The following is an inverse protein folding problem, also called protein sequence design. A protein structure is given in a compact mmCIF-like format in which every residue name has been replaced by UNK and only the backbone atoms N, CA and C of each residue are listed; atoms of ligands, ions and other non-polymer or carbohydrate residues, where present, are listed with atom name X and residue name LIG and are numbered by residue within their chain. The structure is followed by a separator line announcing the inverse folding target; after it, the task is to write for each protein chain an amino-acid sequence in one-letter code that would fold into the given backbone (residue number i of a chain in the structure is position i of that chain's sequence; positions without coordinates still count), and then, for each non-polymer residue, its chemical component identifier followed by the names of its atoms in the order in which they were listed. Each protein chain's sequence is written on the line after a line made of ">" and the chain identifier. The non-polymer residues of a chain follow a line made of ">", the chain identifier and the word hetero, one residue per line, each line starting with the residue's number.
data_IF_353359124001
#
_entry.id   IF_353359124001
#
_cell.length_a   1.000
_cell.length_b   1.000
_cell.length_c   1.000
_cell.angle_alpha   90.00
_cell.angle_beta   90.00
_cell.angle_gamma   90.00
#
_symmetry.space_group_name_H-M   'P 1'
#
loop_
_entity.id
_entity.type
_entity.pdbx_description
1 polymer ?
#
# COMPACT_ATOMS: atom_id res chain seq x y z
N UNK A 1 14.95 41.04 -17.07
CA UNK A 1 14.22 40.35 -15.28
C UNK A 1 15.03 39.42 -15.01
N UNK A 2 15.47 39.38 -13.45
CA UNK A 2 16.29 38.65 -12.79
C UNK A 2 16.19 37.41 -12.94
N UNK A 3 17.51 36.49 -12.98
CA UNK A 3 17.35 34.99 -12.83
C UNK A 3 16.09 34.34 -12.01
N UNK A 4 16.22 34.84 -10.88
CA UNK A 4 15.47 34.63 -9.78
C UNK A 4 13.71 34.73 -10.46
N UNK A 5 13.45 35.69 -10.75
CA UNK A 5 11.77 35.47 -11.89
C UNK A 5 11.83 34.39 -12.55
N UNK A 6 12.63 33.79 -13.52
CA UNK A 6 12.43 32.57 -13.98
C UNK A 6 12.43 31.63 -13.18
N UNK A 7 13.11 31.49 -12.15
CA UNK A 7 12.95 30.33 -11.17
C UNK A 7 11.74 30.21 -10.41
N UNK A 8 11.24 31.45 -10.17
CA UNK A 8 10.02 31.82 -9.36
C UNK A 8 8.63 31.38 -9.88
N UNK A 9 8.65 31.25 -11.06
CA UNK A 9 7.60 31.10 -12.48
C UNK A 9 7.98 29.84 -12.55
N UNK A 10 8.96 28.95 -12.54
CA UNK A 10 9.20 27.48 -12.90
C UNK A 10 8.64 26.98 -11.61
N UNK A 11 8.82 27.68 -10.27
CA UNK A 11 8.35 26.52 -9.78
C UNK A 11 6.50 27.12 -8.95
N UNK A 12 6.05 27.82 -9.70
CA UNK A 12 4.55 28.18 -9.78
C UNK A 12 3.90 27.50 -10.91
N UNK A 13 4.32 27.42 -11.93
CA UNK A 13 3.93 26.60 -12.86
C UNK A 13 4.35 24.70 -12.63
N UNK A 14 5.18 24.22 -12.32
CA UNK A 14 5.23 23.15 -11.64
C UNK A 14 4.07 22.79 -10.75
N UNK A 15 4.40 23.56 -10.08
CA UNK A 15 3.23 23.39 -8.82
C UNK A 15 2.26 23.13 -8.92
N UNK A 16 1.66 23.90 -10.14
CA UNK A 16 0.14 24.03 -10.73
C UNK A 16 0.25 22.57 -11.21
N UNK A 17 0.97 22.40 -12.45
CA UNK A 17 1.44 20.85 -13.38
C UNK A 17 0.89 19.75 -12.31
N UNK A 18 1.87 19.67 -11.03
CA UNK A 18 1.77 18.73 -10.00
C UNK A 18 0.71 18.74 -9.29
N UNK A 19 0.20 19.47 -8.91
CA UNK A 19 -1.55 19.73 -8.49
C UNK A 19 -2.56 19.00 -9.39
N UNK A 20 -2.60 19.58 -10.55
CA UNK A 20 -3.39 18.74 -12.06
C UNK A 20 -3.54 17.57 -11.80
N UNK A 21 -2.38 17.01 -12.23
CA UNK A 21 -1.39 15.13 -12.00
C UNK A 21 -2.18 15.16 -10.91
N UNK A 22 -2.02 15.15 -10.13
CA UNK A 22 -2.59 14.24 -8.17
C UNK A 22 -4.01 14.65 -8.06
N UNK A 23 -4.75 15.69 -8.77
CA UNK A 23 -6.09 15.63 -9.12
C UNK A 23 -6.73 14.92 -9.73
N UNK A 24 -5.97 15.14 -11.08
CA UNK A 24 -6.15 13.38 -12.06
C UNK A 24 -6.09 12.57 -11.42
N UNK A 25 -5.22 12.05 -10.90
CA UNK A 25 -4.71 10.91 -10.31
C UNK A 25 -5.66 10.44 -8.96
N UNK A 26 -6.78 11.46 -8.38
CA UNK A 26 -7.89 11.16 -7.61
C UNK A 26 -8.88 10.88 -8.38
N UNK A 27 -9.44 11.67 -9.70
CA UNK A 27 -10.28 11.41 -10.21
C UNK A 27 -10.58 9.69 -10.85
N UNK A 28 -8.85 9.12 -11.55
CA UNK A 28 -9.03 8.03 -12.54
C UNK A 28 -8.77 7.09 -11.56
N UNK A 29 -7.74 7.05 -10.52
CA UNK A 29 -7.62 6.03 -9.87
C UNK A 29 -8.27 5.62 -8.12
N UNK A 30 -9.39 5.66 -8.61
CA UNK A 30 -10.52 4.95 -7.02
C UNK A 30 -10.85 5.95 -6.45
N UNK A 31 -10.40 7.27 -6.19
CA UNK A 31 -11.01 8.27 -5.13
C UNK A 31 -9.79 8.27 -4.24
N UNK A 32 -8.90 7.80 -4.09
CA UNK A 32 -7.96 7.90 -3.23
C UNK A 32 -7.40 8.65 -2.30
N UNK A 33 -8.17 9.09 -1.03
CA UNK A 33 -8.28 10.52 -0.37
C UNK A 33 -6.70 10.75 -0.29
N UNK A 34 -5.90 10.34 0.04
CA UNK A 34 -4.40 10.64 -0.02
C UNK A 34 -4.32 11.63 -1.45
N UNK A 35 -4.26 10.95 -2.54
CA UNK A 35 -3.95 11.96 -3.53
C UNK A 35 -4.25 13.19 -3.90
N UNK A 36 -5.99 13.55 -2.84
CA UNK A 36 -6.34 14.74 -2.97
C UNK A 36 -5.50 15.94 -2.33
N UNK A 37 -5.07 15.36 -1.00
CA UNK A 37 -4.38 16.04 -0.21
C UNK A 37 -3.21 16.09 -1.11
N UNK A 38 -2.32 15.62 -1.36
CA UNK A 38 -1.07 15.86 -2.44
C UNK A 38 -1.34 17.32 -3.25
N UNK A 39 -2.69 16.67 -4.28
CA UNK A 39 -2.88 17.57 -4.80
C UNK A 39 -2.97 19.63 -4.26
N UNK A 40 -3.56 19.51 -2.78
CA UNK A 40 -4.00 20.28 -2.60
C UNK A 40 -2.68 20.83 -1.49
N UNK A 41 -1.52 20.10 -1.52
CA UNK A 41 -0.34 20.37 -0.86
C UNK A 41 1.02 20.77 -2.30
N UNK A 42 0.59 20.54 -3.28
CA UNK A 42 1.04 21.25 -4.34
C UNK A 42 -0.06 22.60 -4.54
N UNK A 43 -0.87 22.79 -4.96
CA UNK A 43 -1.32 24.20 -5.03
C UNK A 43 -1.38 24.57 -3.73
N UNK A 44 -1.23 24.54 -2.32
CA UNK A 44 -0.69 25.52 -1.58
C UNK A 44 1.00 26.17 -1.70
N UNK A 45 1.67 25.12 -2.68
CA UNK A 45 3.03 25.46 -2.88
C UNK A 45 3.06 26.32 -4.30
N UNK A 46 2.00 26.13 -5.21
CA UNK A 46 1.93 27.05 -6.18
C UNK A 46 1.23 28.69 -5.51
N UNK A 47 0.17 28.57 -4.69
CA UNK A 47 -0.02 30.14 -3.74
C UNK A 47 1.46 30.70 -3.24
N UNK A 48 2.04 30.06 -2.81
CA UNK A 48 3.29 30.44 -2.01
C UNK A 48 4.06 31.31 -2.89
N UNK A 49 4.34 30.29 -4.69
CA UNK A 49 5.44 31.15 -4.99
C UNK A 49 4.31 31.98 -5.87
N UNK A 50 3.41 32.25 -6.25
CA UNK A 50 2.73 33.43 -6.52
C UNK A 50 2.47 34.61 -5.31
N UNK A 51 2.29 34.19 -4.38
CA UNK A 51 2.50 35.15 -3.35
C UNK A 51 3.80 36.14 -3.56
N UNK A 52 5.05 35.37 -3.53
CA UNK A 52 6.30 35.79 -3.40
C UNK A 52 6.74 36.69 -4.66
N UNK A 53 6.14 36.11 -6.31
CA UNK A 53 6.24 36.93 -7.63
C UNK A 53 5.63 38.34 -7.30
N UNK A 54 4.35 37.73 -5.99
CA UNK A 54 3.17 39.57 -6.21
C UNK A 54 3.82 40.50 -5.28
N UNK A 55 4.96 40.13 -4.69
CA UNK A 55 5.29 40.87 -3.58
C UNK A 55 5.52 42.54 -4.08
N UNK A 56 5.91 42.80 -5.33
CA UNK A 56 6.05 43.83 -4.94
C UNK A 56 3.99 44.61 -5.13
N UNK A 57 3.05 44.16 -4.89
CA UNK A 57 1.93 44.56 -5.29
C UNK A 57 1.43 44.50 -4.10
N UNK A 58 2.32 44.18 -2.96
CA UNK A 58 1.95 44.14 -1.32
C UNK A 58 2.18 45.46 -0.77
N UNK A 59 1.36 46.32 -0.24
CA UNK A 59 1.26 47.70 0.85
C UNK A 59 2.10 47.07 2.10
N UNK A 60 2.18 45.88 2.49
CA UNK A 60 2.51 45.46 3.89
C UNK A 60 3.68 44.50 3.67
N UNK A 61 4.44 44.81 4.13
CA UNK A 61 5.47 43.41 4.19
C UNK A 61 5.43 42.34 4.86
N UNK A 62 4.97 42.59 5.89
CA UNK A 62 4.24 42.10 7.21
C UNK A 62 3.53 41.05 6.54
N UNK A 63 2.61 41.51 5.87
CA UNK A 63 1.25 40.39 5.20
C UNK A 63 1.56 39.46 4.46
N UNK A 64 2.56 40.04 3.41
CA UNK A 64 3.06 39.02 2.55
C UNK A 64 3.96 37.73 2.95
N UNK A 65 4.70 38.29 4.39
CA UNK A 65 6.01 37.40 4.80
C UNK A 65 4.72 36.25 5.55
N UNK A 66 3.67 36.64 5.86
CA UNK A 66 2.58 35.98 6.70
C UNK A 66 1.94 34.73 5.56
N UNK A 67 0.99 35.39 4.43
CA UNK A 67 0.68 34.98 3.31
C UNK A 67 1.74 33.23 2.58
N UNK A 68 2.80 34.18 2.48
CA UNK A 68 3.89 33.03 1.90
C UNK A 68 4.89 32.21 3.04
N UNK A 69 4.86 32.40 4.20
CA UNK A 69 5.13 31.00 5.10
C UNK A 69 4.03 30.46 5.45
N UNK A 70 2.60 30.95 5.71
CA UNK A 70 1.13 30.31 5.79
C UNK A 70 0.88 29.20 4.50
N UNK A 71 1.35 29.53 3.62
CA UNK A 71 0.96 28.72 2.27
C UNK A 71 2.47 27.61 2.35
N UNK A 72 3.77 27.85 2.77
CA UNK A 72 4.19 27.28 2.77
C UNK A 72 4.11 25.81 3.80
N UNK A 73 4.22 26.44 5.18
CA UNK A 73 3.91 25.10 6.04
C UNK A 73 2.31 24.32 5.72
N UNK A 74 1.47 25.05 4.96
CA UNK A 74 0.32 24.52 4.83
C UNK A 74 0.59 23.07 3.48
N UNK A 75 1.39 23.59 2.72
CA UNK A 75 2.04 22.36 1.68
C UNK A 75 2.21 21.29 2.58
N UNK A 76 3.09 21.72 3.34
CA UNK A 76 4.08 20.46 3.95
C UNK A 76 3.05 19.67 4.72
N UNK A 77 2.42 20.85 6.18
CA UNK A 77 0.89 19.93 6.44
C UNK A 77 0.34 19.08 5.39
N UNK A 78 -0.36 19.21 4.06
CA UNK A 78 -1.30 18.52 4.01
C UNK A 78 -0.42 17.20 3.19
N UNK A 79 0.63 17.94 2.73
CA UNK A 79 1.51 16.75 2.11
C UNK A 79 1.51 15.57 3.35
N UNK A 80 2.13 15.83 4.81
CA UNK A 80 1.79 14.79 5.54
C UNK A 80 0.58 14.02 5.89
N UNK A 81 0.03 15.32 5.64
CA UNK A 81 -1.82 14.17 5.59
C UNK A 81 -1.86 13.12 4.95
N UNK A 82 -1.66 13.44 3.77
CA UNK A 82 -1.41 12.56 2.60
C UNK A 82 -0.47 10.76 2.75
N UNK A 83 0.49 11.17 3.26
CA UNK A 83 0.76 10.01 3.68
C UNK A 83 1.13 9.61 4.76
N UNK A 84 0.07 10.13 6.00
CA UNK A 84 -0.26 9.42 7.18
C UNK A 84 -1.74 8.32 6.71
N UNK A 85 -2.56 9.07 5.74
CA UNK A 85 -3.74 8.69 5.56
C UNK A 85 -3.16 7.47 4.58
N UNK A 86 -2.37 7.49 3.64
CA UNK A 86 -1.89 5.87 2.96
C UNK A 86 -1.16 5.67 4.13
N UNK A 87 -0.66 5.44 5.05
CA UNK A 87 0.12 4.78 5.63
C UNK A 87 -0.57 4.43 6.93
N UNK A 88 -2.15 4.64 6.84
CA UNK A 88 -3.06 4.50 7.93
C UNK A 88 -1.80 4.84 9.92
N UNK A 89 -1.10 5.71 9.29
CA UNK A 89 -0.27 6.13 10.48
C UNK A 89 -1.26 6.99 11.73
N UNK A 90 -0.57 6.59 12.73
CA UNK A 90 -1.34 7.25 14.14
C UNK A 90 -1.03 8.36 14.08
N UNK A 91 -0.05 9.27 13.38
CA UNK A 91 -0.18 10.81 13.65
C UNK A 91 -1.09 11.72 13.73
N UNK A 92 -1.21 12.56 15.20
CA UNK A 92 -2.50 13.15 14.79
C UNK A 92 -1.95 14.65 14.25
N UNK A 93 -2.93 15.02 13.75
CA UNK A 93 -2.65 15.67 12.43
C UNK A 93 -2.76 17.30 13.67
N UNK A 94 -3.87 17.27 14.22
CA UNK A 94 -3.86 18.53 15.50
C UNK A 94 -2.98 18.71 16.04
N UNK A 95 -1.99 18.02 16.31
CA UNK A 95 -0.40 18.46 17.13
C UNK A 95 0.21 19.37 16.12
N UNK A 96 0.20 18.85 14.95
CA UNK A 96 1.05 19.51 13.87
C UNK A 96 0.55 21.09 13.37
N UNK A 97 -0.65 20.64 13.63
CA UNK A 97 -1.77 22.10 13.44
C UNK A 97 -1.40 23.43 14.49
N UNK A 98 -1.45 22.36 16.19
CA UNK A 98 -1.18 23.99 16.85
C UNK A 98 0.46 24.32 16.78
N UNK A 99 1.56 23.04 16.21
CA UNK A 99 2.73 23.94 16.29
C UNK A 99 2.44 24.34 15.01
N UNK A 100 1.94 24.74 14.19
CA UNK A 100 1.91 25.35 13.07
C UNK A 100 1.71 27.37 13.44
N UNK A 101 0.27 27.08 14.28
CA UNK A 101 -0.19 28.15 14.98
C UNK A 101 0.79 28.68 15.73
N UNK A 102 1.43 28.16 16.95
CA UNK A 102 2.50 28.66 17.60
C UNK A 102 3.71 29.15 16.51
N UNK A 103 4.33 28.49 15.59
CA UNK A 103 5.51 29.18 15.00
C UNK A 103 4.72 30.45 13.71
N UNK A 104 3.49 30.38 13.52
CA UNK A 104 3.55 31.36 12.73
C UNK A 104 3.55 32.71 13.88
N UNK A 105 2.58 32.64 15.13
CA UNK A 105 2.35 33.67 15.64
C UNK A 105 4.20 34.08 16.38
N UNK A 106 5.19 32.94 16.10
CA UNK A 106 6.73 33.41 16.91
C UNK A 106 6.90 34.40 15.51
N UNK A 107 6.88 33.90 14.06
CA UNK A 107 7.59 34.68 12.87
C UNK A 107 6.50 35.99 12.98
N UNK A 108 5.20 35.87 13.19
CA UNK A 108 4.92 37.50 13.31
C UNK A 108 5.13 38.02 14.59
N UNK A 109 5.62 37.65 15.95
CA UNK A 109 6.05 38.76 16.13
C UNK A 109 7.60 38.89 16.19
N UNK A 110 8.32 38.21 15.87
CA UNK A 110 10.02 38.50 15.14
C UNK A 110 9.99 39.24 13.68
N UNK A 111 9.10 39.00 13.05
CA UNK A 111 8.96 40.43 11.64
C UNK A 111 8.35 41.34 12.26
N UNK A 112 7.04 41.22 13.37
CA UNK A 112 6.63 42.64 13.34
C UNK A 112 6.95 43.44 14.42
N UNK A 113 6.95 43.06 15.47
CA UNK A 113 6.99 43.23 17.34
C UNK A 113 8.25 43.51 17.76
N UNK A 114 8.94 42.53 17.57
CA UNK A 114 10.60 42.72 17.81
C UNK A 114 11.24 42.16 16.98
N UNK A 115 12.25 43.09 15.75
CA UNK A 115 12.12 42.46 14.83
C UNK A 115 14.01 41.73 14.80
N UNK A 116 13.60 40.48 14.23
CA UNK A 116 14.90 39.86 14.05
C UNK A 116 14.87 38.88 13.19
N UNK A 117 15.44 39.36 11.89
CA UNK A 117 15.68 38.58 10.48
C UNK A 117 16.24 37.35 10.78
N UNK A 118 17.00 36.86 11.30
CA UNK A 118 17.40 35.73 10.94
C UNK A 118 16.50 34.61 11.77
N UNK A 119 15.52 34.93 12.79
CA UNK A 119 14.34 34.26 13.73
C UNK A 119 13.38 34.11 12.61
N UNK A 120 12.86 34.73 11.76
CA UNK A 120 11.48 35.00 11.65
C UNK A 120 11.83 33.93 9.83
N UNK A 121 13.03 34.11 9.23
CA UNK A 121 13.50 33.43 8.50
C UNK A 121 13.51 32.11 8.75
N UNK A 122 14.12 31.57 9.64
CA UNK A 122 14.54 30.06 10.27
C UNK A 122 13.29 29.26 10.83
N UNK A 123 12.54 30.07 11.71
CA UNK A 123 11.66 29.37 12.40
C UNK A 123 10.63 28.56 11.38
N UNK A 124 9.66 29.07 10.82
CA UNK A 124 9.07 28.25 9.92
C UNK A 124 9.92 27.21 9.02
N UNK A 125 10.72 27.44 7.99
CA UNK A 125 12.27 25.95 7.87
C UNK A 125 12.36 24.81 8.64
N UNK A 126 12.88 25.31 9.96
CA UNK A 126 12.71 24.36 10.64
C UNK A 126 11.53 23.58 11.20
N UNK A 127 9.99 23.89 11.32
CA UNK A 127 9.16 23.43 10.83
C UNK A 127 9.17 22.67 9.70
N UNK A 128 9.19 23.14 8.86
CA UNK A 128 8.45 22.02 7.09
C UNK A 128 10.22 21.53 7.88
N UNK A 129 11.05 21.32 8.18
CA UNK A 129 12.30 20.06 8.21
C UNK A 129 11.55 19.20 9.01
N UNK A 130 11.43 19.36 10.24
CA UNK A 130 10.84 18.56 10.85
C UNK A 130 9.49 17.73 10.07
N UNK A 131 8.61 18.30 9.26
CA UNK A 131 7.77 17.23 9.07
C UNK A 131 8.10 16.96 7.78
N UNK A 132 8.81 17.13 6.81
CA UNK A 132 10.06 16.39 5.76
C UNK A 132 10.77 15.10 6.44
N UNK A 133 10.85 15.38 7.95
CA UNK A 133 11.39 13.94 8.35
C UNK A 133 10.38 13.46 8.89
N UNK A 134 9.55 13.54 9.45
CA UNK A 134 7.75 12.96 9.65
C UNK A 134 7.76 12.32 8.37
N UNK A 135 7.49 12.31 7.17
CA UNK A 135 7.46 12.38 6.03
C UNK A 135 7.71 11.04 5.88
N UNK A 136 9.53 11.22 5.95
CA UNK A 136 10.42 10.16 5.65
C UNK A 136 10.04 8.88 6.68
N UNK A 137 9.72 9.15 7.53
CA UNK A 137 9.71 7.71 8.89
C UNK A 137 8.36 7.19 8.33
N UNK A 138 7.19 8.04 8.14
CA UNK A 138 5.95 7.76 7.84
C UNK A 138 5.89 6.78 6.51
N UNK A 139 6.72 7.10 5.38
CA UNK A 139 6.82 6.17 4.38
C UNK A 139 8.28 4.42 4.62
N UNK A 140 8.78 4.66 5.03
CA UNK A 140 9.52 4.00 5.41
C UNK A 140 8.84 2.77 6.83
N UNK A 141 7.91 2.99 7.54
CA UNK A 141 7.58 2.43 8.40
C UNK A 141 6.37 1.85 7.56
N UNK A 142 5.45 2.20 6.57
CA UNK A 142 4.62 1.97 6.29
C UNK A 142 3.95 0.21 6.39
N UNK A 143 4.90 -0.35 5.61
CA UNK A 143 5.37 -1.89 4.92
C UNK A 143 6.67 -2.26 5.91
N UNK A 144 6.21 -3.58 6.12
CA UNK A 144 7.46 -4.84 6.87
C UNK A 144 8.62 -4.27 5.51
N UNK A 145 8.68 -4.11 4.57
CA UNK A 145 9.53 -4.30 3.37
C UNK A 145 9.40 -3.30 2.59
N UNK A 146 10.03 -2.06 2.13
CA UNK A 146 10.16 -0.87 2.10
C UNK A 146 10.50 -1.30 0.34
N UNK A 147 9.49 -0.71 -0.80
CA UNK A 147 9.69 -0.62 -2.31
C UNK A 147 10.96 0.45 -2.60
N UNK A 148 11.46 0.15 -3.32
CA UNK A 148 12.48 1.08 -4.51
C UNK A 148 12.12 2.36 -3.97
N UNK A 149 10.90 2.31 -4.50
CA UNK A 149 9.58 3.74 -4.77
C UNK A 149 9.82 4.51 -3.87
N UNK A 150 9.43 3.71 -1.96
CA UNK A 150 9.27 4.53 -0.78
C UNK A 150 10.87 4.79 -0.04
N UNK A 151 12.02 4.14 -0.74
CA UNK A 151 13.16 4.26 0.03
C UNK A 151 13.50 5.25 -0.47
N UNK A 152 13.28 5.62 -2.16
CA UNK A 152 13.38 6.89 -2.98
C UNK A 152 13.09 8.01 -2.46
N UNK A 153 11.86 8.14 -2.11
CA UNK A 153 10.88 9.15 -1.67
C UNK A 153 12.04 9.99 -0.04
N UNK A 154 11.89 8.35 0.90
CA UNK A 154 12.71 8.98 1.74
C UNK A 154 13.86 9.78 2.15
N UNK A 155 14.51 9.26 1.11
CA UNK A 155 16.15 10.09 0.99
C UNK A 155 15.73 11.13 0.32
N UNK A 156 14.84 11.44 -0.50
CA UNK A 156 14.31 12.83 -1.35
C UNK A 156 14.26 13.90 -0.34
N UNK A 157 12.95 13.64 0.46
CA UNK A 157 12.40 14.06 1.94
C UNK A 157 13.79 14.15 2.99
N UNK A 158 14.79 13.56 3.20
CA UNK A 158 15.61 13.61 4.16
C UNK A 158 16.73 14.11 3.91
N UNK A 159 17.23 13.92 2.18
CA UNK A 159 18.25 15.28 2.00
C UNK A 159 17.72 16.54 1.84
N UNK A 160 16.69 16.94 1.27
CA UNK A 160 15.77 17.99 1.20
C UNK A 160 15.62 18.99 2.77
N UNK A 161 15.61 17.90 3.64
CA UNK A 161 15.34 18.48 5.42
C UNK A 161 17.18 18.63 5.41
N UNK A 162 18.05 17.99 5.15
CA UNK A 162 19.56 18.58 5.52
C UNK A 162 19.57 19.71 4.99
N UNK A 163 19.66 19.99 3.54
CA UNK A 163 20.19 21.20 2.80
C UNK A 163 19.00 22.40 3.40
N UNK A 164 17.64 21.94 3.38
CA UNK A 164 17.08 23.33 4.51
C UNK A 164 17.61 23.59 5.80
N UNK A 165 17.90 22.22 6.66
CA UNK A 165 18.68 22.61 7.99
C UNK A 165 20.10 23.75 7.49
N UNK A 166 20.95 23.66 6.58
CA UNK A 166 21.49 24.12 6.53
C UNK A 166 21.40 25.94 6.36
N UNK A 167 20.58 25.91 5.27
CA UNK A 167 19.88 27.18 4.79
C UNK A 167 19.12 27.91 5.75
N UNK A 168 18.37 27.36 6.66
CA UNK A 168 17.90 27.58 8.17
C UNK A 168 18.50 28.26 8.77
N UNK A 169 19.94 27.57 9.51
CA UNK A 169 20.95 28.27 9.71
C UNK A 169 21.91 29.16 9.35
N UNK A 170 22.39 29.02 8.33
CA UNK A 170 22.87 30.53 7.91
C UNK A 170 21.73 31.77 7.66
N UNK A 171 20.41 31.46 7.45
CA UNK A 171 19.15 32.28 8.03
C UNK A 171 19.24 32.71 9.40
N UNK A 172 19.36 32.05 10.85
CA UNK A 172 19.79 32.84 11.80
C UNK A 172 20.89 33.35 11.97
N UNK A 173 21.94 32.82 11.52
CA UNK A 173 23.20 33.89 11.37
C UNK A 173 22.98 35.43 10.93
N UNK A 174 22.28 35.53 10.34
CA UNK A 174 22.17 36.89 9.99
C UNK A 174 21.89 37.83 11.12
N UNK A 175 21.05 37.26 12.43
CA UNK A 175 20.98 38.04 13.81
C UNK A 175 19.26 38.64 13.53
N UNK A 176 19.55 40.04 14.02
CA UNK A 176 18.34 40.75 13.85
C UNK A 176 18.58 41.97 12.98
N UNK A 177 20.04 41.57 12.06
CA UNK A 177 19.79 42.72 11.01
C UNK A 177 19.88 41.54 9.72
N UNK A 178 19.40 42.55 8.50
CA UNK A 178 20.08 41.71 7.02
C UNK A 178 21.61 41.58 6.61
N UNK A 179 22.04 40.42 6.95
CA UNK A 179 23.84 40.46 6.41
C UNK A 179 23.57 39.89 4.64
N UNK A 180 23.85 40.49 3.83
CA UNK A 180 24.30 40.71 2.52
C UNK A 180 24.50 39.06 2.05
N UNK A 181 25.75 38.66 2.31
CA UNK A 181 26.58 37.81 2.69
C UNK A 181 25.89 36.20 3.12
N UNK A 182 24.84 36.40 3.98
CA UNK A 182 24.22 35.31 4.61
C UNK A 182 23.16 35.31 3.60
N UNK A 183 22.23 36.12 3.55
CA UNK A 183 21.22 36.57 2.51
C UNK A 183 21.62 35.67 1.21
N UNK A 184 22.62 36.12 0.11
CA UNK A 184 23.45 35.63 -0.53
C UNK A 184 23.06 33.84 -0.84
N UNK A 185 23.95 33.77 -0.01
CA UNK A 185 24.17 31.98 0.48
C UNK A 185 22.75 31.15 0.88
N UNK A 186 21.70 32.00 1.69
CA UNK A 186 20.70 31.14 1.77
C UNK A 186 19.79 31.21 0.75
N UNK A 187 19.62 32.45 -0.28
CA UNK A 187 18.99 32.26 -1.68
C UNK A 187 19.60 31.61 -2.38
N UNK A 188 20.83 31.26 -2.65
CA UNK A 188 21.69 29.91 -3.71
C UNK A 188 21.45 28.80 -3.42
N UNK A 189 21.48 28.40 -1.95
CA UNK A 189 21.10 27.46 -1.04
C UNK A 189 19.23 26.70 -1.67
N UNK A 190 18.43 27.81 -1.28
CA UNK A 190 16.78 27.45 -1.79
C UNK A 190 17.11 27.49 -2.92
N UNK A 191 17.72 27.93 -3.78
CA UNK A 191 17.18 28.22 -5.21
C UNK A 191 17.34 26.87 -5.87
N UNK A 192 18.71 26.10 -5.39
CA UNK A 192 19.16 24.89 -5.47
C UNK A 192 18.17 23.74 -5.15
N UNK A 193 17.45 23.83 -3.61
CA UNK A 193 17.33 22.65 -3.16
C UNK A 193 15.73 22.44 -3.48
N UNK A 194 14.87 23.74 -3.44
CA UNK A 194 13.89 23.33 -3.38
C UNK A 194 13.24 23.15 -5.34
N UNK A 195 13.66 23.86 -6.03
CA UNK A 195 13.06 23.31 -7.11
C UNK A 195 13.42 21.85 -7.30
N UNK A 196 14.78 21.29 -7.02
CA UNK A 196 15.03 19.92 -7.17
C UNK A 196 14.54 19.23 -6.06
N UNK A 197 14.18 19.27 -4.71
CA UNK A 197 13.34 18.98 -4.07
C UNK A 197 11.96 18.34 -4.53
N UNK A 198 11.39 19.58 -4.98
CA UNK A 198 9.63 19.92 -5.36
C UNK A 198 9.67 18.90 -6.40
N UNK A 199 10.39 18.09 -7.57
CA UNK A 199 10.28 18.05 -8.89
C UNK A 199 10.84 16.12 -8.14
N UNK A 200 11.41 16.12 -7.23
CA UNK A 200 11.62 15.28 -7.16
C UNK A 200 11.11 14.17 -5.84
N UNK A 201 10.15 14.74 -4.87
CA UNK A 201 9.00 14.60 -4.14
C UNK A 201 8.39 13.96 -4.75
N UNK A 202 7.50 14.72 -6.23
CA UNK A 202 6.12 14.47 -6.80
C UNK A 202 6.27 13.54 -7.62
N UNK A 203 8.06 13.20 -8.38
CA UNK A 203 8.14 11.84 -9.38
C UNK A 203 7.85 10.48 -8.14
N UNK A 204 8.83 10.62 -6.73
CA UNK A 204 8.68 9.32 -6.06
C UNK A 204 7.02 9.05 -6.09
N UNK A 205 6.29 10.52 -5.21
CA UNK A 205 4.94 10.12 -4.91
C UNK A 205 3.92 9.59 -5.99
N UNK A 206 4.00 9.67 -7.47
CA UNK A 206 3.85 9.09 -8.49
C UNK A 206 4.46 7.55 -8.95
N UNK A 207 5.32 7.41 -8.49
CA UNK A 207 5.81 5.78 -8.47
C UNK A 207 5.20 5.10 -7.42
N UNK A 208 5.35 5.66 -6.18
CA UNK A 208 4.43 5.30 -4.85
C UNK A 208 2.92 5.46 -5.24
N UNK A 209 2.29 5.57 -6.13
CA UNK A 209 0.80 5.37 -6.01
C UNK A 209 1.12 4.23 -7.09
N UNK A 210 1.90 4.16 -8.31
CA UNK A 210 2.01 3.41 -9.45
C UNK A 210 2.32 1.78 -8.96
N UNK A 211 3.07 1.81 -7.76
CA UNK A 211 3.80 0.67 -6.95
C UNK A 211 2.36 -0.17 -6.04
N UNK A 212 1.80 0.91 -5.57
CA UNK A 212 0.40 0.78 -4.78
C UNK A 212 -0.55 0.14 -6.07
N UNK A 213 -1.09 0.78 -6.83
CA UNK A 213 -1.85 0.41 -7.98
C UNK A 213 -1.57 -0.76 -8.51
N UNK A 214 -0.33 -1.19 -8.83
CA UNK A 214 0.18 -2.62 -9.32
C UNK A 214 0.27 -3.50 -8.28
N UNK A 215 0.54 -3.62 -6.76
CA UNK A 215 0.00 -4.46 -5.90
C UNK A 215 -1.62 -4.55 -5.73
N UNK A 216 -2.43 -3.89 -5.64
CA UNK A 216 -3.69 -4.14 -5.80
C UNK A 216 -4.55 -4.40 -7.12
N UNK A 217 -3.87 -4.31 -8.43
CA UNK A 217 -4.19 -5.40 -9.65
C UNK A 217 -3.78 -6.96 -9.37
N UNK A 218 -2.18 -7.16 -8.92
CA UNK A 218 -1.66 -8.49 -8.78
C UNK A 218 -2.81 -9.02 -7.86
N UNK A 219 -3.35 -8.14 -6.48
CA UNK A 219 -3.67 -8.91 -5.11
C UNK A 219 -5.24 -9.97 -6.24
N UNK A 220 -5.67 -8.44 -6.77
CA UNK A 220 -7.39 -8.81 -7.82
C UNK A 220 -6.40 -9.79 -8.96
N UNK A 221 -5.71 -10.09 -9.34
CA UNK A 221 -5.31 -11.17 -10.52
C UNK A 221 -4.82 -12.79 -9.64
N UNK A 222 -5.01 -12.52 -8.35
CA UNK A 222 -4.39 -13.40 -7.89
C UNK A 222 -5.92 -14.86 -6.71
N UNK A 223 -6.82 -14.09 -7.09
CA UNK A 223 -8.37 -14.63 -6.58
C UNK A 223 -9.10 -15.13 -7.64
N UNK A 224 -9.67 -15.97 -7.68
CA UNK A 224 -11.34 -16.58 -8.19
C UNK A 224 -12.39 -16.05 -8.40
N UNK A 225 -12.68 -15.47 -9.55
CA UNK A 225 -14.14 -14.27 -9.41
C UNK A 225 -15.05 -15.07 -8.82
N UNK A 226 -15.33 -16.07 -8.99
CA UNK A 226 -16.38 -17.10 -8.53
C UNK A 226 -16.45 -17.41 -6.82
N UNK A 227 -15.25 -18.24 -6.45
CA UNK A 227 -15.54 -19.03 -5.68
C UNK A 227 -14.59 -17.95 -4.63
N UNK A 228 -14.04 -16.76 -4.95
CA UNK A 228 -13.38 -15.87 -3.99
C UNK A 228 -11.97 -16.62 -3.11
N UNK A 229 -11.64 -17.37 -4.00
CA UNK A 229 -10.62 -18.09 -3.60
C UNK A 229 -9.42 -17.99 -3.59
N UNK A 230 -8.08 -18.37 -3.59
CA UNK A 230 -6.87 -18.10 -4.13
C UNK A 230 -7.19 -18.47 -5.70
N UNK A 231 -6.92 -18.51 -6.86
CA UNK A 231 -6.88 -18.91 -7.50
C UNK A 231 -5.23 -19.65 -8.31
N UNK A 232 -5.11 -20.46 -9.05
CA UNK A 232 -3.92 -21.00 -9.65
C UNK A 232 -2.64 -20.55 -9.58
N UNK A 233 -2.51 -19.49 -9.80
CA UNK A 233 -1.62 -18.38 -9.99
C UNK A 233 -0.68 -17.73 -8.70
N UNK A 234 -2.33 -17.66 -7.71
CA UNK A 234 -2.36 -17.41 -5.91
C UNK A 234 -1.19 -18.02 -5.55
N UNK A 235 -2.25 -19.99 -5.74
CA UNK A 235 -1.42 -20.54 -5.11
C UNK A 235 0.07 -21.06 -5.12
N UNK A 236 0.30 -21.02 -6.46
CA UNK A 236 1.60 -21.35 -6.48
C UNK A 236 2.66 -20.14 -6.04
N UNK A 237 2.35 -18.78 -6.09
CA UNK A 237 3.75 -17.71 -5.31
C UNK A 237 3.31 -17.69 -3.71
N UNK A 238 2.13 -18.07 -3.56
CA UNK A 238 1.72 -17.99 -1.81
C UNK A 238 2.47 -19.37 -1.18
N UNK A 239 1.72 -20.66 -1.65
CA UNK A 239 1.87 -22.04 -1.23
C UNK A 239 3.65 -22.43 -1.03
N UNK A 240 4.30 -22.07 -2.39
CA UNK A 240 5.42 -22.36 -2.22
C UNK A 240 6.62 -21.44 -1.15
N UNK A 241 6.07 -19.89 -1.00
CA UNK A 241 6.58 -19.97 0.24
C UNK A 241 5.92 -20.14 1.52
N UNK A 242 5.13 -20.63 1.34
CA UNK A 242 4.55 -21.02 2.61
C UNK A 242 4.84 -22.18 3.26
N UNK A 243 5.24 -22.54 2.13
CA UNK A 243 5.95 -24.49 2.42
C UNK A 243 7.32 -24.31 3.05
N UNK A 244 8.20 -23.56 2.17
CA UNK A 244 9.73 -23.45 2.91
C UNK A 244 9.15 -23.00 4.51
N UNK A 245 8.71 -21.87 4.68
CA UNK A 245 8.40 -21.11 5.77
C UNK A 245 8.14 -22.22 6.89
N UNK A 246 7.36 -23.27 6.66
CA UNK A 246 6.58 -24.04 7.77
C UNK A 246 7.66 -25.08 7.78
N UNK A 247 8.35 -25.49 7.03
CA UNK A 247 8.93 -27.13 6.69
C UNK A 247 10.33 -26.09 7.40
N UNK A 248 11.03 -25.19 7.19
CA UNK A 248 12.12 -24.87 8.05
C UNK A 248 11.62 -24.62 9.47
N UNK A 249 10.50 -24.42 10.19
CA UNK A 249 10.32 -24.77 11.43
C UNK A 249 9.89 -26.01 12.12
N UNK A 250 10.12 -27.05 11.01
CA UNK A 250 10.02 -28.72 11.45
C UNK A 250 8.00 -28.44 11.50
N UNK A 251 7.70 -28.14 11.15
CA UNK A 251 5.96 -28.20 11.13
C UNK A 251 5.39 -29.25 10.03
N UNK A 252 4.72 -30.11 10.20
CA UNK A 252 4.24 -30.60 9.21
C UNK A 252 3.22 -30.21 8.72
N UNK A 253 3.26 -30.09 7.27
CA UNK A 253 2.90 -29.63 6.05
C UNK A 253 2.03 -30.92 5.43
N UNK A 254 0.16 -30.38 5.13
CA UNK A 254 0.07 -31.38 4.25
C UNK A 254 -0.78 -30.60 2.91
N UNK A 255 -0.70 -31.13 1.72
CA UNK A 255 -1.48 -30.90 0.85
C UNK A 255 -2.38 -31.86 0.41
N UNK A 256 -3.66 -31.07 0.25
CA UNK A 256 -5.45 -31.65 0.01
C UNK A 256 -5.65 -31.28 -1.25
N UNK A 257 -5.56 -32.43 -2.10
CA UNK A 257 -6.74 -31.88 -3.57
C UNK A 257 -7.53 -32.62 -3.47
N UNK A 258 -9.10 -31.60 -3.72
CA UNK A 258 -10.14 -32.61 -4.38
C UNK A 258 -11.10 -31.65 -5.16
N UNK A 259 -11.47 -32.19 -5.49
CA UNK A 259 -12.65 -31.76 -6.70
C UNK A 259 -14.05 -32.59 -6.59
N UNK A 260 -15.23 -31.83 -7.17
CA UNK A 260 -16.08 -31.97 -6.95
C UNK A 260 -16.91 -33.17 -7.93
N UNK A 261 -17.40 -33.86 -7.23
CA UNK A 261 -17.58 -35.68 -7.86
C UNK A 261 -19.06 -35.20 -9.29
N UNK A 262 -18.36 -36.14 -10.23
CA UNK A 262 -19.64 -35.67 -11.58
C UNK A 262 -20.20 -34.19 -11.74
N UNK A 263 -19.40 -33.19 -11.76
CA UNK A 263 -19.58 -31.87 -11.96
C UNK A 263 -20.06 -31.92 -13.40
N UNK A 264 -19.53 -32.36 -13.96
CA UNK A 264 -20.25 -32.51 -15.40
C UNK A 264 -21.74 -32.56 -15.41
N UNK A 265 -22.49 -33.73 -14.71
CA UNK A 265 -23.64 -33.93 -14.81
C UNK A 265 -24.42 -32.98 -13.91
N UNK A 266 -24.03 -32.32 -12.78
CA UNK A 266 -24.68 -31.34 -12.32
C UNK A 266 -24.67 -30.39 -13.57
N UNK A 267 -23.78 -29.64 -13.95
CA UNK A 267 -23.98 -28.74 -15.15
C UNK A 267 -24.53 -28.81 -16.00
N UNK A 268 -24.94 -30.43 -16.53
CA UNK A 268 -25.76 -30.87 -17.82
C UNK A 268 -27.41 -30.87 -17.36
N UNK A 269 -27.91 -31.25 -15.95
CA UNK A 269 -28.72 -30.91 -15.61
C UNK A 269 -29.29 -29.54 -15.07
N UNK A 270 -28.64 -28.87 -14.28
CA UNK A 270 -28.77 -27.73 -13.71
C UNK A 270 -28.52 -26.43 -14.19
N UNK A 271 -27.79 -26.19 -15.46
CA UNK A 271 -27.08 -25.62 -16.18
C UNK A 271 -25.77 -25.26 -15.44
N UNK A 272 -25.12 -24.42 -16.39
CA UNK A 272 -24.00 -23.64 -15.95
C UNK A 272 -23.94 -22.93 -14.73
N UNK A 273 -25.08 -22.07 -14.54
CA UNK A 273 -25.47 -21.19 -13.35
C UNK A 273 -25.81 -22.15 -11.90
N UNK A 274 -26.47 -23.57 -12.27
CA UNK A 274 -26.56 -24.03 -10.99
C UNK A 274 -25.16 -25.00 -10.75
N UNK A 275 -24.41 -25.36 -11.69
CA UNK A 275 -22.95 -25.59 -11.26
C UNK A 275 -22.19 -24.19 -10.87
N UNK A 276 -22.19 -23.21 -11.05
CA UNK A 276 -21.64 -22.09 -10.40
C UNK A 276 -21.69 -21.95 -9.19
N UNK A 277 -23.55 -22.04 -8.26
CA UNK A 277 -23.76 -21.94 -7.45
C UNK A 277 -22.99 -23.35 -6.40
N UNK A 278 -22.94 -24.51 -6.81
CA UNK A 278 -22.62 -25.61 -6.30
C UNK A 278 -21.06 -25.32 -6.08
N UNK A 279 -20.03 -24.53 -7.00
CA UNK A 279 -18.94 -24.48 -6.55
C UNK A 279 -18.96 -23.15 -5.44
N UNK A 280 -19.85 -22.21 -5.54
CA UNK A 280 -19.40 -20.94 -4.74
C UNK A 280 -20.19 -21.75 -2.87
N UNK A 281 -21.01 -22.45 -2.89
CA UNK A 281 -21.50 -23.25 -1.90
C UNK A 281 -20.25 -24.37 -1.11
N UNK A 282 -20.49 -24.66 -2.04
CA UNK A 282 -19.08 -25.79 -1.61
C UNK A 282 -17.88 -25.36 -1.46
N UNK A 283 -17.06 -24.12 -1.61
CA UNK A 283 -16.10 -23.50 -1.78
C UNK A 283 -16.46 -22.52 0.15
N UNK A 284 -17.74 -21.62 0.70
CA UNK A 284 -18.33 -21.28 1.72
C UNK A 284 -18.07 -22.64 3.01
N UNK A 285 -18.77 -23.97 2.56
CA UNK A 285 -18.46 -24.95 3.79
C UNK A 285 -17.44 -25.45 3.56
N UNK A 286 -16.26 -25.38 2.87
CA UNK A 286 -15.07 -25.86 2.93
C UNK A 286 -14.05 -24.57 3.60
N UNK A 287 -14.45 -23.17 3.49
CA UNK A 287 -13.43 -22.20 4.22
C UNK A 287 -13.99 -21.86 5.84
N UNK A 288 -15.43 -22.42 5.86
CA UNK A 288 -15.86 -22.62 7.48
C UNK A 288 -14.90 -23.47 8.10
N UNK A 289 -14.71 -24.32 7.58
CA UNK A 289 -13.47 -24.89 8.21
C UNK A 289 -12.45 -24.82 8.64
N UNK A 290 -11.73 -24.24 7.78
CA UNK A 290 -9.77 -24.06 7.64
C UNK A 290 -10.17 -22.79 8.68
N UNK A 291 -8.69 -23.19 9.28
CA UNK A 291 -8.08 -21.56 9.84
C UNK A 291 -7.50 -20.36 9.26
N UNK A 292 -7.00 -19.24 9.45
CA UNK A 292 -6.94 -18.36 9.14
C UNK A 292 -5.35 -18.49 8.53
N UNK A 293 -4.56 -19.57 8.86
CA UNK A 293 -3.43 -19.69 8.32
C UNK A 293 -3.49 -20.91 6.79
N UNK A 294 -4.30 -21.50 7.09
CA UNK A 294 -4.66 -22.28 5.68
C UNK A 294 -4.64 -21.91 4.24
N UNK A 295 -3.74 -22.01 3.15
CA UNK A 295 -4.43 -21.88 2.22
C UNK A 295 -4.82 -22.07 1.30
N UNK A 296 -6.20 -21.56 0.79
CA UNK A 296 -6.87 -22.58 0.02
C UNK A 296 -7.41 -21.55 -1.56
N UNK A 297 -7.10 -22.88 -2.34
CA UNK A 297 -7.02 -22.36 -3.66
C UNK A 297 -7.89 -23.02 -4.31
N UNK A 298 -8.30 -22.58 -5.53
CA UNK A 298 -9.25 -23.55 -6.88
C UNK A 298 -8.31 -23.25 -8.05
N UNK A 299 -7.96 -24.32 -8.25
CA UNK A 299 -6.26 -24.70 -9.39
C UNK A 299 -7.17 -25.11 -11.01
N UNK A 300 -8.66 -25.50 -10.84
CA UNK A 300 -9.37 -25.99 -12.42
C UNK A 300 -10.38 -25.74 -12.47
N UNK A 301 -11.47 -25.98 -12.93
CA UNK A 301 -13.23 -25.97 -13.04
C UNK A 301 -13.52 -26.18 -11.36
N UNK A 302 -13.34 -27.47 -11.59
CA UNK A 302 -14.26 -28.19 -10.24
C UNK A 302 -13.44 -28.07 -9.29
N UNK A 303 -11.59 -28.09 -9.68
CA UNK A 303 -10.57 -28.62 -8.78
C UNK A 303 -10.16 -27.66 -7.76
N UNK A 304 -9.92 -28.02 -6.36
CA UNK A 304 -8.94 -27.08 -5.53
C UNK A 304 -8.04 -28.06 -4.83
N UNK A 305 -7.55 -27.05 -4.08
CA UNK A 305 -6.28 -27.28 -3.56
C UNK A 305 -6.26 -26.32 -2.02
N UNK A 306 -5.58 -27.47 -0.75
CA UNK A 306 -5.27 -26.97 0.60
C UNK A 306 -4.11 -26.82 0.81
N UNK A 307 -3.51 -25.93 1.36
CA UNK A 307 -2.20 -26.29 1.76
C UNK A 307 -2.40 -25.92 3.59
N UNK A 308 -1.74 -27.26 4.42
CA UNK A 308 -2.57 -27.06 5.67
C UNK A 308 -0.76 -27.48 6.61
N UNK A 309 -0.81 -26.61 7.77
CA UNK A 309 0.09 -27.64 8.65
C UNK A 309 -1.08 -27.92 9.89
N UNK A 310 -0.49 -29.17 10.54
CA UNK A 310 -1.10 -29.72 11.10
C UNK A 310 -0.21 -30.67 11.64
N UNK A 311 -0.31 -31.55 12.97
CA UNK A 311 0.64 -32.21 13.49
C UNK A 311 0.80 -33.36 13.09
N UNK A 312 0.34 -34.13 11.79
CA UNK A 312 0.66 -35.01 11.64
C UNK A 312 -0.06 -35.54 9.99
N UNK A 313 0.10 -36.54 9.52
CA UNK A 313 -0.19 -36.87 8.05
C UNK A 313 -1.85 -37.57 8.52
N UNK A 314 -2.05 -38.15 9.70
CA UNK A 314 -3.06 -38.63 10.11
C UNK A 314 -3.74 -37.55 10.31
N UNK A 315 -3.93 -36.72 11.24
CA UNK A 315 -4.52 -35.75 11.13
C UNK A 315 -4.77 -34.76 10.36
N UNK A 316 -4.07 -34.31 8.82
CA UNK A 316 -4.31 -33.93 7.92
C UNK A 316 -5.28 -35.26 7.16
N UNK A 317 -5.66 -36.42 7.21
CA UNK A 317 -6.28 -37.06 6.90
C UNK A 317 -7.81 -36.95 7.30
N UNK A 318 -7.90 -36.98 8.49
CA UNK A 318 -9.26 -37.00 9.43
C UNK A 318 -9.54 -35.59 9.07
N UNK A 319 -9.18 -34.26 9.02
CA UNK A 319 -9.49 -33.36 8.35
C UNK A 319 -9.99 -32.94 7.43
N UNK A 320 -9.50 -33.98 5.93
CA UNK A 320 -9.76 -34.27 4.68
C UNK A 320 -11.11 -35.19 4.73
N UNK A 321 -11.57 -36.07 5.74
CA UNK A 321 -12.56 -36.69 5.85
C UNK A 321 -13.64 -36.05 6.42
N UNK A 322 -13.37 -35.01 7.33
CA UNK A 322 -14.52 -33.33 7.62
C UNK A 322 -14.77 -32.77 6.94
N UNK A 323 -13.72 -32.29 5.71
CA UNK A 323 -14.45 -31.73 4.57
C UNK A 323 -15.14 -32.51 4.04
N UNK A 324 -15.01 -33.72 3.53
CA UNK A 324 -15.89 -34.58 2.90
C UNK A 324 -17.18 -34.71 3.03
N UNK A 325 -17.63 -34.71 4.65
CA UNK A 325 -18.73 -35.32 5.28
C UNK A 325 -19.47 -33.72 5.20
N UNK A 326 -18.73 -32.67 5.40
CA UNK A 326 -19.15 -31.48 5.91
C UNK A 326 -19.57 -31.00 3.93
N UNK A 327 -19.21 -31.26 3.11
CA UNK A 327 -19.83 -30.92 2.07
C UNK A 327 -21.01 -31.66 1.57
N UNK A 328 -20.64 -33.18 2.17
CA UNK A 328 -21.96 -34.20 1.63
C UNK A 328 -23.43 -34.12 2.85
N UNK A 329 -23.18 -33.20 3.43
CA UNK A 329 -24.01 -32.88 5.12
C UNK A 329 -25.27 -32.91 4.62
N UNK A 330 -24.99 -31.65 3.52
CA UNK A 330 -26.43 -31.01 2.98
C UNK A 330 -26.53 -30.66 1.59
N UNK A 331 -28.06 -30.57 1.24
CA UNK A 331 -28.11 -30.50 -0.69
C UNK A 331 -28.01 -28.82 -0.68
N UNK A 332 -27.03 -28.95 -1.57
CA UNK A 332 -27.12 -27.32 -1.95
C UNK A 332 -28.90 -26.86 -2.86
N UNK A 333 -29.24 -25.80 -2.10
CA UNK A 333 -30.06 -25.41 -2.61
C UNK A 333 -30.31 -24.53 -4.03
N UNK A 334 -30.55 -24.29 -4.98
CA UNK A 334 -30.72 -23.76 -6.27
C UNK A 334 -32.01 -23.59 -7.11
N UNK A 335 -32.56 -22.45 -7.43
CA UNK A 335 -34.34 -21.94 -7.72
C UNK A 335 -35.44 -23.16 -7.36
N UNK A 336 -35.35 -23.69 -5.66
CA UNK A 336 -36.29 -24.33 -5.21
C UNK A 336 -35.56 -25.77 -5.26
N UNK A 337 -34.47 -26.20 -6.00
CA UNK A 337 -34.14 -27.56 -5.90
C UNK A 337 -32.91 -27.76 -5.50
N UNK A 338 -32.72 -29.10 -4.68
CA UNK A 338 -32.09 -29.55 -4.15
C UNK A 338 -30.63 -30.37 -4.56
N UNK A 339 -29.29 -29.89 -4.64
CA UNK A 339 -28.34 -30.74 -5.15
C UNK A 339 -27.94 -31.13 -4.83
N UNK A 340 -27.06 -32.70 -4.48
CA UNK A 340 -26.90 -33.44 -3.75
C UNK A 340 -25.51 -33.33 -3.99
N UNK A 341 -24.04 -33.29 -3.50
CA UNK A 341 -23.07 -33.06 -3.63
C UNK A 341 -22.24 -33.52 -2.86
N UNK A 342 -21.12 -34.44 -3.89
CA UNK A 342 -20.03 -35.25 -3.13
C UNK A 342 -18.75 -34.54 -3.67
N UNK A 343 -17.52 -34.88 -3.16
CA UNK A 343 -16.08 -34.38 -3.68
C UNK A 343 -15.13 -35.72 -3.23
N UNK A 344 -14.66 -35.93 -4.01
CA UNK A 344 -13.11 -36.94 -3.79
C UNK A 344 -11.94 -36.26 -3.21
N UNK A 345 -11.51 -36.62 -2.52
CA UNK A 345 -9.88 -36.11 -1.89
C UNK A 345 -8.75 -36.66 -2.07
N UNK A 346 -7.49 -35.71 -2.51
CA UNK A 346 -6.16 -36.92 -2.48
C UNK A 346 -5.44 -36.22 -1.09
N UNK A 347 -4.97 -36.77 -0.10
CA UNK A 347 -3.81 -35.89 0.43
C UNK A 347 -2.65 -36.60 0.42
N UNK A 348 -1.72 -35.68 0.62
CA UNK A 348 -0.10 -36.10 0.96
C UNK A 348 0.33 -35.19 2.42
N UNK A 349 1.69 -35.97 2.46
CA UNK A 349 2.05 -35.24 4.09
C UNK A 349 3.55 -34.83 3.09
N UNK A 350 4.24 -33.67 3.39
CA UNK A 350 5.41 -33.26 2.66
C UNK A 350 6.42 -32.64 4.33
N UNK A 351 7.24 -33.89 4.11
CA UNK A 351 8.20 -34.10 4.88
C UNK A 351 9.62 -33.52 5.04
N UNK A 352 9.74 -33.03 3.05
CA UNK A 352 10.93 -32.79 2.88
C UNK A 352 10.90 -31.10 2.41
N UNK A 353 11.69 -30.28 3.07
CA UNK A 353 11.88 -29.01 2.72
C UNK A 353 12.03 -28.50 1.45
N UNK A 354 12.60 -29.17 0.66
CA UNK A 354 13.43 -29.17 -1.12
C UNK A 354 12.52 -29.94 -1.81
N UNK A 355 11.03 -30.05 -1.50
CA UNK A 355 10.09 -30.50 -2.81
C UNK A 355 9.28 -28.99 -3.33
N UNK A 356 9.24 -29.28 -4.36
CA UNK A 356 8.54 -27.64 -5.25
C UNK A 356 6.93 -28.35 -5.23
N UNK A 357 6.55 -26.67 -4.99
CA UNK A 357 4.85 -27.32 -5.06
C UNK A 357 3.82 -28.08 -6.02
N UNK A 358 4.52 -27.91 -7.33
CA UNK A 358 3.97 -28.68 -8.39
C UNK A 358 3.96 -29.84 -8.15
N UNK A 359 5.42 -30.36 -7.62
CA UNK A 359 5.39 -32.19 -7.38
C UNK A 359 4.74 -32.54 -6.07
N UNK A 360 4.60 -31.64 -5.28
CA UNK A 360 3.36 -31.57 -4.15
C UNK A 360 1.58 -32.01 -4.82
N UNK A 361 1.29 -30.94 -5.56
CA UNK A 361 -0.23 -31.19 -6.31
C UNK A 361 0.17 -32.35 -7.13
N UNK A 362 0.73 -32.89 -7.89
CA UNK A 362 1.15 -33.92 -9.26
C UNK A 362 1.04 -35.51 -7.49
N UNK A 363 1.11 -35.32 -6.65
CA UNK A 363 1.29 -36.52 -5.73
C UNK A 363 0.16 -36.61 -4.90
N UNK A 364 -0.69 -35.55 -5.08
CA UNK A 364 -2.11 -35.79 -4.24
C UNK A 364 -3.18 -35.44 -5.56
N UNK A 365 -2.94 -35.06 -6.90
CA UNK A 365 -3.79 -35.26 -7.43
C UNK A 365 -3.75 -36.96 -8.16
N UNK A 366 -2.45 -37.76 -8.05
CA UNK A 366 -2.62 -38.99 -8.13
C UNK A 366 -3.65 -40.01 -6.62
N UNK A 367 -3.26 -39.55 -5.90
CA UNK A 367 -4.15 -39.82 -4.88
C UNK A 367 -5.61 -39.47 -4.95
N UNK A 368 -5.50 -38.33 -5.43
CA UNK A 368 -7.26 -37.92 -5.81
C UNK A 368 -7.97 -38.68 -6.93
N UNK A 369 -7.09 -39.24 -7.77
CA UNK A 369 -7.14 -40.00 -8.91
C UNK A 369 -7.85 -41.31 -8.61
N UNK A 370 -6.91 -42.14 -7.56
CA UNK A 370 -7.53 -43.50 -6.76
C UNK A 370 -8.91 -43.28 -5.91
N UNK A 371 -9.24 -41.82 -5.51
CA UNK A 371 -10.26 -41.65 -4.67
C UNK A 371 -11.50 -41.79 -5.80
N UNK A 372 -11.51 -41.20 -6.85
CA UNK A 372 -12.14 -40.61 -7.86
C UNK A 372 -13.06 -42.54 -8.81
N UNK A 373 -11.47 -43.28 -8.88
CA UNK A 373 -11.59 -44.88 -9.09
C UNK A 373 -12.18 -45.64 -8.44
N UNK A 374 -12.15 -45.33 -7.46
CA UNK A 374 -12.69 -46.48 -5.87
C UNK A 374 -13.95 -45.98 -5.65
N UNK A 375 -14.53 -45.47 -6.36
CA UNK A 375 -16.09 -44.92 -6.27
C UNK A 375 -16.60 -43.68 -5.32
N UNK A 376 -16.02 -42.76 -5.89
CA UNK A 376 -15.87 -41.63 -5.68
C UNK A 376 -16.38 -41.29 -4.09
N UNK A 377 -16.62 -39.89 -3.29
CA UNK A 377 -17.11 -39.04 -2.03
C UNK A 377 -16.02 -40.42 -1.10
N UNK A 378 -14.34 -40.14 -1.01
CA UNK A 378 -13.43 -40.74 -0.67
C UNK A 378 -12.51 -39.87 -0.30
N UNK A 379 -11.34 -40.36 0.89
CA UNK A 379 -10.44 -39.58 1.14
C UNK A 379 -9.06 -40.51 0.66
N UNK A 380 -8.51 -40.35 -0.33
CA UNK A 380 -7.31 -41.48 0.02
C UNK A 380 -5.68 -40.74 -0.13
N UNK A 381 -5.13 -41.28 0.82
CA UNK A 381 -3.63 -40.78 1.69
C UNK A 381 -2.70 -41.73 0.55
N UNK A 382 -1.58 -40.86 0.00
CA UNK A 382 -0.49 -41.61 -0.94
C UNK A 382 0.56 -41.09 0.79
N UNK A 383 0.78 -42.74 0.88
CA UNK A 383 1.50 -42.57 1.73
C UNK A 383 3.34 -43.16 1.12
N UNK A 384 4.49 -41.85 0.91
CA UNK A 384 5.49 -42.30 0.49
C UNK A 384 6.51 -42.01 1.38
#
# INVERSE_FOLDING_TARGET
>A
MSPVFFILITLLLTSIVWSVIFLMAWCTLGKKSYSLFWACAFMCSACQWGTILLRPYFESETLYWLLAVSFSMGSVILGTWGHSIRARSPIKIDYLLALAVITLAAVYYYKAVNVHVGLFMSLYIYYDILLLLINAVIIIKHKPKSLPAEIGAAITYTLCGVCLFIAATIALMQGSQVNQAYLDLYTLINFITVPTAHVGMAVFIIFIMASDLAQEMQKLAMTDVLTQCINRRGFYDVGQKKLENKLSCEQHVSLIYWDIDSFKNINDEYGHAGGDEVLIQATKRVRACLNKEDIFARIGGEEFVILIARDSELKAKQFADTLRTTLASKPIEYKQQFINVTASFGVIGIKCATIQIDKAIDLADKALYIAKHEGKNKVVCNVT
#
